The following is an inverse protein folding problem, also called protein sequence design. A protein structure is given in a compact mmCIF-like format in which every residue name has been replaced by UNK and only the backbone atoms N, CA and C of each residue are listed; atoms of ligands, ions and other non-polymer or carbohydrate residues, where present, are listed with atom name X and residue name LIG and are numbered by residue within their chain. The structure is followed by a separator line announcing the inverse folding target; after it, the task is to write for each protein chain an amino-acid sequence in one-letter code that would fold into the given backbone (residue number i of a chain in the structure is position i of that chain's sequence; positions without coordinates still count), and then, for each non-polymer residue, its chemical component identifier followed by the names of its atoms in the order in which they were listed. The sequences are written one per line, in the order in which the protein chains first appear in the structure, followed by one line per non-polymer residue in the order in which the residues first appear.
data_IF_175301341619
#
_entry.id   IF_175301341619
#
_cell.length_a   1.000
_cell.length_b   1.000
_cell.length_c   1.000
_cell.angle_alpha   90.00
_cell.angle_beta   90.00
_cell.angle_gamma   90.00
#
_symmetry.space_group_name_H-M   'P 1'
#
loop_
_entity.id
_entity.type
_entity.pdbx_description
1 polymer ?
#
# COMPACT_ATOMS: atom_id res chain seq x y z
N UNK A 1 -15.32 -4.36 16.93
CA UNK A 1 -15.31 -5.41 16.31
C UNK A 1 -14.78 -5.64 14.98
N UNK A 2 -13.94 -6.47 14.98
CA UNK A 2 -13.47 -7.09 13.57
C UNK A 2 -14.60 -7.50 12.63
N UNK A 3 -14.41 -7.11 11.40
CA UNK A 3 -15.16 -7.66 10.75
C UNK A 3 -15.65 -9.20 10.33
N UNK A 4 -17.09 -9.59 10.39
CA UNK A 4 -17.36 -10.50 9.99
C UNK A 4 -16.58 -11.34 8.16
N UNK A 5 -16.21 -12.69 8.50
CA UNK A 5 -15.84 -13.03 7.09
C UNK A 5 -16.98 -13.30 6.35
N UNK A 6 -16.89 -12.49 5.41
CA UNK A 6 -17.85 -12.46 3.87
C UNK A 6 -17.55 -13.55 2.92
N UNK A 7 -17.70 -15.08 2.85
CA UNK A 7 -17.45 -15.57 1.60
C UNK A 7 -17.91 -15.70 0.48
N UNK A 8 -19.07 -14.78 0.12
CA UNK A 8 -19.76 -14.63 -1.14
C UNK A 8 -19.87 -13.20 -0.71
N UNK A 9 -18.66 -12.14 -1.14
CA UNK A 9 -18.86 -10.74 -1.40
C UNK A 9 -20.39 -10.21 -2.83
N UNK A 10 -20.44 -9.32 -2.82
CA UNK A 10 -21.61 -9.45 -4.18
C UNK A 10 -20.82 -8.95 -5.58
N UNK A 11 -19.68 -8.82 -5.46
CA UNK A 11 -18.52 -8.96 -6.79
C UNK A 11 -17.19 -9.18 -6.48
N UNK A 12 -16.39 -10.11 -7.26
CA UNK A 12 -15.27 -10.52 -6.86
C UNK A 12 -14.17 -9.73 -6.66
N UNK A 13 -13.04 -9.38 -5.69
CA UNK A 13 -12.24 -8.32 -5.94
C UNK A 13 -11.35 -9.49 -5.62
N UNK A 14 -9.88 -9.56 -6.77
CA UNK A 14 -8.97 -10.22 -6.56
C UNK A 14 -7.73 -9.85 -5.71
N UNK A 15 -7.54 -8.75 -5.76
CA UNK A 15 -5.67 -8.08 -5.56
C UNK A 15 -6.10 -6.89 -5.43
N UNK A 16 -5.44 -6.51 -4.36
CA UNK A 16 -4.40 -5.03 -5.08
C UNK A 16 -3.56 -4.75 -6.14
N UNK A 17 -3.92 -3.67 -6.84
CA UNK A 17 -3.83 -4.02 -8.49
C UNK A 17 -2.62 -2.88 -8.86
N UNK A 18 -2.88 -1.48 -8.45
CA UNK A 18 -2.27 -0.53 -8.93
C UNK A 18 -2.30 0.85 -8.13
N UNK A 19 -1.47 1.91 -7.91
CA UNK A 19 -1.48 3.31 -7.42
C UNK A 19 -0.84 4.60 -8.34
N UNK A 20 -1.83 5.43 -8.46
CA UNK A 20 -1.89 6.66 -9.05
C UNK A 20 -1.27 7.51 -8.32
N UNK A 21 0.01 8.47 -8.52
CA UNK A 21 0.73 9.17 -7.70
C UNK A 21 0.73 10.27 -8.79
N UNK A 22 0.70 11.74 -8.25
CA UNK A 22 0.78 13.05 -8.60
C UNK A 22 2.35 13.46 -7.95
N UNK A 23 2.71 13.56 -9.37
CA UNK A 23 4.34 13.93 -9.01
C UNK A 23 5.09 15.45 -9.59
N UNK A 24 5.73 16.11 -8.98
CA UNK A 24 6.41 17.55 -9.58
C UNK A 24 7.08 17.39 -10.65
N UNK A 25 7.64 15.77 -10.61
CA UNK A 25 8.50 15.99 -11.43
C UNK A 25 8.61 14.17 -12.10
N UNK A 26 7.96 14.32 -13.05
CA UNK A 26 7.67 12.74 -13.82
C UNK A 26 9.33 11.58 -14.16
N UNK A 27 9.96 12.57 -14.32
CA UNK A 27 11.20 11.75 -14.90
C UNK A 27 12.25 11.92 -13.65
N UNK A 28 12.44 12.51 -13.02
CA UNK A 28 12.68 12.61 -11.22
C UNK A 28 12.43 11.35 -10.79
N UNK A 29 10.68 11.19 -10.28
CA UNK A 29 10.22 10.10 -9.51
C UNK A 29 10.53 8.85 -10.56
N UNK A 30 10.42 8.76 -11.58
CA UNK A 30 10.92 7.60 -12.53
C UNK A 30 12.33 7.36 -12.62
N UNK A 31 12.84 7.79 -12.38
CA UNK A 31 14.55 7.46 -12.27
C UNK A 31 14.23 7.06 -10.52
N UNK A 32 13.71 7.85 -9.89
CA UNK A 32 13.49 6.77 -8.38
C UNK A 32 13.49 5.70 -8.25
N UNK A 33 11.88 5.12 -8.96
CA UNK A 33 11.51 4.30 -8.93
C UNK A 33 12.09 2.53 -9.92
N UNK A 34 12.89 3.19 -11.23
CA UNK A 34 13.48 2.51 -12.15
C UNK A 34 14.87 2.07 -11.15
N UNK A 35 15.83 3.47 -10.79
CA UNK A 35 17.06 2.96 -10.70
C UNK A 35 17.11 2.48 -8.85
N UNK A 36 16.42 3.31 -7.92
CA UNK A 36 16.59 2.64 -6.71
C UNK A 36 15.49 1.33 -6.56
N UNK A 37 14.53 1.22 -6.82
CA UNK A 37 13.20 -0.08 -6.92
C UNK A 37 13.59 -0.84 -7.47
N UNK A 38 14.24 -0.59 -8.91
CA UNK A 38 14.29 -1.71 -9.98
C UNK A 38 12.85 -2.17 -10.41
N UNK A 39 11.90 -1.36 -10.91
CA UNK A 39 10.81 -1.45 -11.77
C UNK A 39 10.94 -0.86 -12.93
N UNK A 40 10.45 -1.61 -14.04
CA UNK A 40 10.43 -1.42 -15.34
C UNK A 40 9.05 -0.44 -15.73
N UNK A 41 9.64 0.43 -16.85
CA UNK A 41 8.82 1.46 -17.44
C UNK A 41 8.32 0.48 -18.46
N UNK A 42 6.62 0.33 -18.48
CA UNK A 42 6.52 -0.18 -19.78
C UNK A 42 5.75 0.87 -20.39
N UNK A 43 5.69 1.75 -20.24
CA UNK A 43 5.32 3.27 -21.35
C UNK A 43 5.37 4.24 -20.34
N UNK A 44 6.26 5.26 -21.38
CA UNK A 44 6.16 6.94 -21.18
C UNK A 44 5.01 7.43 -22.24
N UNK A 45 4.31 7.98 -21.81
CA UNK A 45 3.26 8.58 -22.64
C UNK A 45 2.78 9.65 -22.16
N UNK A 46 2.27 10.77 -22.90
CA UNK A 46 1.73 12.52 -22.17
C UNK A 46 2.16 12.98 -21.51
N UNK A 47 3.60 12.53 -20.84
CA UNK A 47 4.08 13.30 -19.99
C UNK A 47 3.59 12.05 -18.24
N UNK A 48 3.31 11.32 -18.77
CA UNK A 48 2.75 9.75 -17.36
C UNK A 48 3.82 8.70 -17.81
N UNK A 49 4.58 8.52 -16.50
CA UNK A 49 5.20 7.10 -16.36
C UNK A 49 4.58 6.28 -16.30
N UNK A 50 4.28 4.36 -16.65
CA UNK A 50 3.54 3.56 -16.38
C UNK A 50 4.75 2.49 -15.85
N UNK A 51 4.49 1.95 -14.36
CA UNK A 51 5.94 1.17 -14.51
C UNK A 51 5.27 -0.13 -13.70
N UNK A 52 6.01 -1.16 -13.98
CA UNK A 52 5.56 -2.81 -12.80
C UNK A 52 6.30 -3.16 -12.46
N UNK A 53 6.79 -4.36 -11.63
CA UNK A 53 7.65 -5.46 -11.35
C UNK A 53 7.72 -6.40 -12.30
N UNK A 54 9.10 -6.44 -11.96
CA UNK A 54 9.55 -7.91 -12.57
C UNK A 54 8.77 -9.51 -13.05
N UNK A 55 7.91 -9.00 -11.86
CA UNK A 55 7.08 -10.73 -12.32
C UNK A 55 6.07 -10.20 -12.55
N UNK A 56 5.65 -8.84 -12.56
CA UNK A 56 4.47 -8.37 -13.04
C UNK A 56 3.86 -8.66 -14.91
N UNK A 57 2.83 -9.27 -15.40
CA UNK A 57 2.12 -9.35 -16.59
C UNK A 57 1.39 -7.86 -17.11
N UNK A 58 1.00 -7.67 -15.94
CA UNK A 58 0.02 -6.10 -16.22
C UNK A 58 0.63 -5.59 -16.56
N UNK A 59 0.20 -4.33 -17.07
CA UNK A 59 0.79 -3.43 -17.92
C UNK A 59 1.24 -2.12 -16.82
N UNK A 60 0.65 -1.92 -15.97
CA UNK A 60 1.17 -1.24 -14.84
C UNK A 60 0.50 -1.49 -13.32
N UNK A 61 1.55 -1.26 -12.28
CA UNK A 61 0.87 -1.28 -11.19
C UNK A 61 1.31 0.16 -10.50
N UNK A 62 1.99 0.72 -10.83
CA UNK A 62 2.65 2.10 -10.57
C UNK A 62 2.45 3.16 -11.46
N UNK A 63 1.65 4.09 -11.64
CA UNK A 63 1.82 5.13 -12.16
C UNK A 63 2.19 6.59 -11.22
N UNK A 64 2.86 7.15 -12.71
CA UNK A 64 3.43 8.77 -12.43
C UNK A 64 3.05 9.56 -12.90
N UNK A 65 1.88 10.62 -12.09
CA UNK A 65 1.58 11.22 -13.40
C UNK A 65 2.02 12.98 -12.97
N UNK A 66 1.91 13.54 -13.70
CA UNK A 66 2.22 15.20 -12.95
C UNK A 66 1.06 15.91 -12.48
N UNK A 67 1.90 16.59 -11.17
CA UNK A 67 0.73 17.27 -10.44
C UNK A 67 0.65 18.40 -10.92
N UNK A 68 -0.81 18.63 -10.69
CA UNK A 68 -1.50 20.15 -11.23
C UNK A 68 -0.97 20.99 -9.99
N UNK A 69 -0.87 20.29 -8.80
CA UNK A 69 -0.50 21.13 -7.38
C UNK A 69 0.27 20.68 -6.51
N UNK A 70 -0.18 20.38 -4.84
CA UNK A 70 0.61 19.62 -4.37
C UNK A 70 0.97 17.70 -4.46
N UNK A 71 2.05 17.55 -4.53
CA UNK A 71 2.10 15.86 -4.94
C UNK A 71 1.11 15.14 -3.77
N UNK A 72 0.63 14.45 -4.34
CA UNK A 72 -0.44 14.02 -3.56
C UNK A 72 -0.94 11.80 -4.49
N UNK A 73 -1.33 11.11 -3.73
CA UNK A 73 -2.24 9.56 -3.98
C UNK A 73 -3.41 10.36 -5.12
N UNK A 74 -3.62 9.83 -6.31
CA UNK A 74 -4.59 10.71 -6.98
C UNK A 74 -6.01 9.50 -6.70
N UNK A 75 -5.23 8.15 -6.51
CA UNK A 75 -6.20 6.85 -6.37
C UNK A 75 -5.47 5.67 -6.66
N UNK A 76 -6.27 5.05 -5.70
CA UNK A 76 -5.26 3.24 -5.67
C UNK A 76 -6.54 2.60 -6.64
N UNK A 77 -6.39 1.17 -6.71
CA UNK A 77 -7.16 0.36 -7.40
C UNK A 77 -6.80 -1.03 -7.39
N UNK A 78 -7.94 -1.52 -7.82
CA UNK A 78 -8.22 -3.19 -7.31
C UNK A 78 -8.77 -4.07 -8.50
N UNK A 79 -7.96 -5.36 -9.11
CA UNK A 79 -8.73 -5.84 -10.34
C UNK A 79 -9.85 -7.07 -9.49
N UNK A 80 -10.67 -7.01 -10.29
CA UNK A 80 -12.08 -7.76 -10.57
C UNK A 80 -11.79 -8.72 -10.80
N UNK A 81 -12.63 -10.30 -10.80
CA UNK A 81 -12.18 -11.53 -11.54
C UNK A 81 -12.74 -11.18 -12.49
N UNK A 82 -13.91 -11.00 -12.92
CA UNK A 82 -15.05 -10.69 -13.80
C UNK A 82 -15.20 -9.48 -14.57
N UNK A 83 -15.08 -9.23 -15.93
CA UNK A 83 -15.82 -7.68 -16.25
C UNK A 83 -17.06 -7.59 -15.59
N UNK A 84 -18.18 -8.28 -15.57
CA UNK A 84 -19.29 -8.53 -14.74
C UNK A 84 -19.58 -8.43 -13.17
N UNK A 85 -18.45 -8.47 -12.63
CA UNK A 85 -18.05 -7.95 -11.02
C UNK A 85 -18.15 -6.63 -11.10
N UNK A 86 -18.11 -5.56 -12.17
CA UNK A 86 -17.87 -4.41 -12.31
C UNK A 86 -19.01 -3.57 -12.21
N UNK A 87 -20.48 -4.32 -12.85
CA UNK A 87 -21.96 -4.14 -13.17
C UNK A 87 -22.46 -4.39 -11.82
N UNK A 88 -22.34 -5.30 -10.82
CA UNK A 88 -22.46 -5.95 -9.37
C UNK A 88 -21.84 -5.02 -8.39
N UNK A 89 -20.43 -4.33 -8.79
CA UNK A 89 -19.52 -3.17 -7.93
C UNK A 89 -20.71 -1.88 -8.19
N UNK A 90 -21.26 -1.76 -9.43
CA UNK A 90 -21.77 -0.31 -9.72
C UNK A 90 -22.89 -0.38 -8.55
N UNK A 91 -23.89 -1.21 -8.89
CA UNK A 91 -25.07 -1.50 -8.17
C UNK A 91 -24.70 -1.38 -6.30
N UNK A 92 -23.72 -2.30 -5.83
CA UNK A 92 -23.56 -2.33 -4.38
C UNK A 92 -22.84 -0.82 -3.94
N UNK A 93 -22.53 -0.21 -5.06
CA UNK A 93 -21.69 0.94 -4.72
C UNK A 93 -23.07 1.90 -4.58
N UNK A 94 -24.11 2.29 -5.72
CA UNK A 94 -25.14 2.83 -5.80
C UNK A 94 -26.25 2.76 -4.21
N UNK A 95 -26.10 1.37 -4.02
CA UNK A 95 -27.39 0.90 -3.04
C UNK A 95 -26.57 1.69 -1.23
N UNK A 96 -24.94 1.71 -1.51
CA UNK A 96 -24.63 2.27 -0.65
C UNK A 96 -24.38 3.74 -0.08
N UNK A 97 -25.03 4.23 -0.88
CA UNK A 97 -24.98 5.99 -1.34
C UNK A 97 -23.45 6.34 -1.62
N UNK A 98 -22.84 5.42 -2.69
CA UNK A 98 -21.09 6.07 -2.60
C UNK A 98 -21.22 5.69 -4.65
N UNK A 99 -21.87 6.46 -5.01
CA UNK A 99 -21.92 6.54 -6.44
C UNK A 99 -20.60 6.20 -7.77
N UNK A 100 -20.75 5.34 -8.22
CA UNK A 100 -19.44 4.75 -9.48
C UNK A 100 -19.78 5.58 -10.91
N UNK A 101 -18.43 6.19 -11.36
CA UNK A 101 -18.73 6.69 -12.45
C UNK A 101 -17.41 5.73 -13.41
N UNK A 102 -18.25 5.31 -14.65
CA UNK A 102 -17.58 4.47 -15.89
C UNK A 102 -16.54 5.48 -16.41
N UNK A 103 -15.18 5.25 -16.18
CA UNK A 103 -14.09 6.09 -16.70
C UNK A 103 -13.23 5.10 -17.80
N UNK A 104 -12.57 6.10 -18.98
CA UNK A 104 -11.91 5.35 -19.49
C UNK A 104 -10.67 5.90 -19.32
N UNK A 105 -9.58 4.68 -19.21
CA UNK A 105 -8.09 4.64 -18.29
C UNK A 105 -7.32 3.97 -19.45
N UNK A 106 -5.88 4.44 -19.94
CA UNK A 106 -4.91 4.14 -20.66
C UNK A 106 -4.44 2.66 -20.12
N UNK A 107 -4.36 2.20 -20.83
CA UNK A 107 -4.28 0.44 -20.59
C UNK A 107 -4.78 -0.52 -19.71
N UNK A 108 -5.70 0.22 -19.14
CA UNK A 108 -6.69 -0.33 -18.30
C UNK A 108 -8.19 -1.04 -19.17
N UNK A 109 -8.59 -2.43 -18.88
CA UNK A 109 -10.17 -2.41 -19.48
C UNK A 109 -11.06 -2.08 -18.91
N UNK A 110 -12.40 -2.08 -18.81
CA UNK A 110 -13.55 -1.57 -18.22
C UNK A 110 -13.20 -0.81 -16.93
N UNK A 111 -13.43 0.16 -16.92
CA UNK A 111 -12.92 0.46 -15.28
C UNK A 111 -13.72 1.62 -14.50
N UNK A 112 -14.18 0.85 -13.47
CA UNK A 112 -15.19 1.70 -11.94
C UNK A 112 -14.81 2.48 -11.02
N UNK A 113 -14.89 4.34 -11.26
CA UNK A 113 -14.14 5.04 -10.26
C UNK A 113 -15.16 4.85 -9.00
N UNK A 114 -14.79 4.52 -7.73
CA UNK A 114 -15.69 4.93 -6.70
C UNK A 114 -14.65 5.62 -5.63
N UNK A 115 -15.83 6.04 -4.69
CA UNK A 115 -14.90 6.71 -3.53
C UNK A 115 -15.78 5.45 -2.44
N UNK A 116 -14.39 5.04 -1.34
CA UNK A 116 -14.89 4.29 0.03
C UNK A 116 -15.63 5.24 0.73
N UNK A 117 -15.46 4.92 1.88
CA UNK A 117 -16.50 5.35 3.10
C UNK A 117 -15.74 6.64 3.42
N UNK A 118 -14.14 6.76 3.71
CA UNK A 118 -13.64 7.60 3.92
C UNK A 118 -13.21 8.83 2.49
N UNK A 119 -13.99 8.75 1.67
CA UNK A 119 -14.01 9.46 0.70
C UNK A 119 -12.42 9.26 -0.37
N UNK A 120 -11.32 8.43 0.13
CA UNK A 120 -10.67 7.87 -0.81
C UNK A 120 -10.90 7.21 -2.07
N UNK A 121 -10.28 7.91 -3.28
CA UNK A 121 -10.76 7.14 -4.53
C UNK A 121 -10.17 6.09 -4.92
N UNK A 122 -10.95 5.24 -5.70
CA UNK A 122 -10.72 3.89 -5.83
C UNK A 122 -11.26 3.47 -7.38
N UNK A 123 -9.98 2.78 -8.01
CA UNK A 123 -10.61 2.12 -9.32
C UNK A 123 -10.64 0.61 -9.28
N UNK A 124 -12.14 -0.05 -9.69
CA UNK A 124 -12.22 -1.36 -10.10
C UNK A 124 -11.93 -1.75 -11.56
N UNK A 125 -10.92 -2.40 -11.48
CA UNK A 125 -10.71 -2.77 -13.34
C UNK A 125 -10.60 -4.08 -13.36
N UNK A 126 -11.28 -4.47 -14.64
CA UNK A 126 -11.77 -5.91 -14.98
C UNK A 126 -9.91 -6.18 -15.93
N UNK A 127 -9.59 -5.90 -16.78
CA UNK A 127 -8.20 -5.71 -16.99
C UNK A 127 -7.37 -4.97 -17.47
N UNK A 128 -6.29 -5.72 -18.16
CA UNK A 128 -5.14 -4.27 -18.48
C UNK A 128 -4.65 -5.12 -19.33
N UNK A 129 -3.71 -3.75 -20.10
CA UNK A 129 -2.85 -4.89 -21.44
C UNK A 129 -1.32 -6.11 -20.86
N UNK A 130 -1.21 -6.80 -21.16
CA UNK A 130 -0.39 -7.64 -20.88
C UNK A 130 1.08 -7.35 -21.60
N UNK A 131 2.34 -7.84 -21.00
CA UNK A 131 3.54 -7.54 -21.46
C UNK A 131 4.13 -9.16 -20.88
N UNK A 132 5.59 -9.33 -21.23
CA UNK A 132 6.17 -10.51 -21.00
C UNK A 132 7.08 -9.60 -19.62
N UNK A 133 6.79 -10.97 -18.55
CA UNK A 133 7.39 -10.93 -17.61
C UNK A 133 8.58 -10.25 -17.57
N UNK A 134 9.88 -9.89 -16.71
CA UNK A 134 11.42 -9.40 -17.11
C UNK A 134 12.07 -10.33 -15.55
N UNK A 135 11.63 -11.15 -14.81
CA UNK A 135 12.24 -11.88 -13.57
C UNK A 135 13.24 -12.71 -13.70
N UNK A 136 12.94 -12.86 -15.42
CA UNK A 136 14.51 -14.57 -15.80
C UNK A 136 14.77 -13.26 -16.54
N UNK A 137 14.83 -12.11 -17.05
CA UNK A 137 15.78 -11.46 -18.04
C UNK A 137 17.06 -10.29 -17.07
N UNK A 138 17.85 -11.40 -16.32
CA UNK A 138 18.53 -10.67 -15.81
C UNK A 138 19.26 -9.56 -16.21
N UNK A 139 20.04 -9.56 -17.26
CA UNK A 139 20.70 -8.95 -17.90
C UNK A 139 20.11 -7.57 -18.21
N UNK A 140 18.74 -7.10 -17.91
CA UNK A 140 17.87 -6.19 -17.75
C UNK A 140 17.73 -5.12 -16.69
N UNK A 141 18.17 -6.05 -15.29
CA UNK A 141 17.48 -5.79 -14.00
C UNK A 141 18.13 -4.39 -13.48
N UNK A 142 17.69 -3.64 -12.64
CA UNK A 142 17.88 -2.59 -11.84
C UNK A 142 17.89 -2.75 -10.79
N UNK A 143 18.56 -1.66 -9.63
CA UNK A 143 18.43 -1.52 -8.30
C UNK A 143 17.67 -3.03 -7.60
N UNK A 144 17.13 -2.47 -7.03
CA UNK A 144 16.47 -3.72 -5.62
C UNK A 144 15.18 -4.63 -6.31
N UNK A 145 15.15 -4.69 -7.47
CA UNK A 145 14.82 -5.74 -8.51
C UNK A 145 13.31 -5.96 -8.24
N UNK A 146 12.50 -5.07 -8.09
CA UNK A 146 10.69 -5.09 -7.30
C UNK A 146 10.36 -6.20 -8.23
N UNK A 147 9.64 -7.22 -7.40
CA UNK A 147 8.93 -8.08 -8.38
C UNK A 147 7.55 -7.96 -8.55
N UNK A 148 6.74 -7.42 -7.48
CA UNK A 148 5.41 -7.20 -7.59
C UNK A 148 4.85 -5.90 -6.75
N UNK A 149 4.05 -5.82 -6.85
CA UNK A 149 3.10 -4.54 -6.42
C UNK A 149 2.35 -5.63 -5.56
N UNK A 150 2.14 -5.64 -4.18
CA UNK A 150 1.68 -6.41 -3.22
C UNK A 150 0.42 -5.62 -2.03
N UNK A 151 0.63 -4.87 -1.61
CA UNK A 151 -0.35 -3.93 -0.69
C UNK A 151 -0.19 -2.30 -0.72
N UNK A 152 -1.25 -1.65 -0.27
CA UNK A 152 -1.53 -0.57 0.37
C UNK A 152 -1.40 -0.30 2.08
N UNK A 153 -1.45 0.88 2.62
CA UNK A 153 -1.92 1.43 3.73
C UNK A 153 -2.30 2.80 4.11
N UNK A 154 -3.71 3.01 4.40
CA UNK A 154 -3.57 4.09 4.51
C UNK A 154 -4.29 4.21 5.92
N UNK A 155 -4.30 5.86 6.10
CA UNK A 155 -4.41 6.28 7.45
C UNK A 155 -5.75 6.64 7.36
N UNK A 156 -6.63 6.84 8.66
CA UNK A 156 -7.82 6.80 8.25
C UNK A 156 -8.76 7.49 9.62
N UNK A 157 -9.28 8.32 9.68
CA UNK A 157 -10.05 8.72 10.88
C UNK A 157 -10.70 7.19 11.99
N UNK A 158 -11.61 6.46 11.08
CA UNK A 158 -12.32 5.20 11.82
C UNK A 158 -11.58 4.47 11.08
N UNK A 159 -10.75 3.51 11.52
CA UNK A 159 -10.92 2.36 11.04
C UNK A 159 -11.21 0.97 11.01
N UNK A 160 -12.16 1.00 12.29
CA UNK A 160 -12.94 0.04 12.13
C UNK A 160 -14.13 0.27 10.67
N UNK A 161 -14.89 1.30 11.32
CA UNK A 161 -15.97 1.47 9.95
C UNK A 161 -15.46 0.81 8.30
N UNK A 162 -14.41 1.85 8.70
CA UNK A 162 -13.56 1.45 7.10
C UNK A 162 -13.29 -0.52 6.85
N UNK A 163 -12.80 -1.21 8.00
CA UNK A 163 -12.33 -2.66 7.63
C UNK A 163 -14.13 -3.14 7.80
N UNK A 164 -14.93 -2.80 8.24
CA UNK A 164 -16.25 -3.41 8.29
C UNK A 164 -17.19 -3.19 6.38
N UNK A 165 -16.67 -2.22 5.75
CA UNK A 165 -16.77 -1.82 4.79
C UNK A 165 -16.27 -2.87 3.67
N UNK A 166 -14.38 -2.73 3.62
CA UNK A 166 -14.09 -3.75 2.73
C UNK A 166 -14.48 -5.55 3.21
N UNK A 167 -14.52 -5.88 4.78
CA UNK A 167 -14.72 -7.12 5.19
C UNK A 167 -16.21 -7.12 4.14
N UNK A 168 -17.45 -6.24 3.85
CA UNK A 168 -18.37 -6.85 2.52
C UNK A 168 -18.26 -7.13 1.17
N UNK A 169 -17.21 -6.37 1.30
CA UNK A 169 -16.35 -6.64 -0.54
C UNK A 169 -15.68 -8.08 -0.42
N UNK A 170 -15.44 -8.56 1.03
CA UNK A 170 -14.93 -10.08 1.35
C UNK A 170 -13.36 -9.90 1.39
N UNK A 171 -13.03 -8.94 1.80
CA UNK A 171 -11.75 -8.54 2.70
C UNK A 171 -11.75 -9.45 3.84
N UNK A 172 -10.71 -10.37 4.10
CA UNK A 172 -10.90 -11.33 5.18
C UNK A 172 -9.75 -10.34 6.48
N UNK A 173 -9.61 -9.94 7.52
CA UNK A 173 -8.62 -10.11 8.51
C UNK A 173 -7.58 -11.18 8.48
N UNK A 174 -6.53 -10.81 8.13
CA UNK A 174 -5.09 -12.07 8.58
C UNK A 174 -4.69 -11.50 9.75
N UNK A 175 -4.21 -10.27 9.95
CA UNK A 175 -3.17 -10.18 11.49
C UNK A 175 -4.15 -8.50 11.87
N UNK A 176 -4.29 -8.12 13.16
CA UNK A 176 -4.32 -6.92 13.76
C UNK A 176 -3.68 -6.94 14.76
N UNK A 177 -3.57 -5.44 14.73
CA UNK A 177 -2.82 -5.11 16.22
C UNK A 177 -3.94 -4.46 17.27
N UNK A 178 -3.72 -4.47 18.74
CA UNK A 178 -4.61 -3.81 19.49
C UNK A 178 -4.42 -3.41 20.52
N UNK A 179 -4.86 -2.32 21.50
CA UNK A 179 -4.11 -1.82 22.77
C UNK A 179 -5.85 -1.88 23.78
N UNK A 180 -5.52 -3.14 24.27
CA UNK A 180 -7.25 -3.13 24.98
C UNK A 180 -8.33 -3.68 23.89
N UNK A 181 -9.30 -2.65 24.04
CA UNK A 181 -10.35 -3.04 23.00
C UNK A 181 -10.34 -1.70 21.52
N UNK A 182 -8.98 -0.64 21.87
CA UNK A 182 -8.55 -0.03 20.56
C UNK A 182 -7.92 -0.77 19.80
N UNK A 183 -8.32 -0.73 17.96
CA UNK A 183 -7.46 -1.03 16.84
C UNK A 183 -6.69 0.14 16.22
N UNK A 184 -5.38 -0.71 16.93
CA UNK A 184 -3.96 0.06 16.23
C UNK A 184 -3.68 -0.37 14.72
N UNK A 185 -4.07 -1.16 14.32
CA UNK A 185 -3.64 -1.41 12.94
C UNK A 185 -4.80 -2.78 12.32
N UNK A 186 -5.17 -3.42 10.98
CA UNK A 186 -6.29 -4.15 10.44
C UNK A 186 -4.86 -4.54 9.26
N UNK A 187 -5.01 -5.96 8.82
CA UNK A 187 -4.03 -6.49 8.08
C UNK A 187 -5.63 -7.36 7.34
N UNK A 188 -5.64 -6.74 5.68
CA UNK A 188 -6.76 -6.96 5.14
C UNK A 188 -6.79 -7.60 3.64
N UNK A 189 -6.72 -8.84 3.19
CA UNK A 189 -6.62 -9.68 2.56
C UNK A 189 -7.73 -10.04 1.41
N UNK A 190 -6.97 -10.13 -0.23
CA UNK A 190 -8.17 -10.74 -0.71
C UNK A 190 -7.43 -11.62 -1.79
N UNK A 191 -6.11 -11.65 -1.93
CA UNK A 191 -5.08 -12.51 -2.44
C UNK A 191 -4.21 -13.44 -1.29
N UNK A 192 -3.84 -14.45 -1.82
CA UNK A 192 -3.42 -15.65 -0.59
C UNK A 192 -2.09 -15.41 -0.18
N UNK A 193 -1.73 -14.13 0.79
CA UNK A 193 -0.40 -13.66 1.59
C UNK A 193 -1.45 -12.79 2.34
N UNK A 194 -0.84 -12.44 3.57
CA UNK A 194 -1.31 -11.45 4.76
C UNK A 194 -1.89 -10.10 4.51
N UNK A 195 -2.19 -9.65 3.50
CA UNK A 195 -2.53 -8.32 3.32
C UNK A 195 -2.45 -7.63 1.66
N UNK A 196 -3.60 -7.06 1.33
CA UNK A 196 -3.76 -6.47 0.11
C UNK A 196 -3.96 -4.82 0.90
N UNK A 197 -4.34 -4.62 1.69
CA UNK A 197 -4.75 -3.51 2.63
C UNK A 197 -4.35 -3.60 3.71
N UNK A 198 -3.79 -2.34 4.48
CA UNK A 198 -3.35 -1.99 6.23
C UNK A 198 -4.14 -1.06 6.03
N UNK A 199 -5.09 -0.90 7.51
CA UNK A 199 -5.78 -0.03 7.76
C UNK A 199 -5.08 0.69 9.19
N UNK A 200 -5.21 1.95 9.43
CA UNK A 200 -4.35 2.29 10.38
C UNK A 200 -5.23 3.91 10.92
N UNK A 201 -5.33 3.91 12.60
CA UNK A 201 -6.12 4.97 12.63
C UNK A 201 -4.70 6.03 12.49
N UNK A 202 -5.74 7.63 12.30
CA UNK A 202 -5.31 8.98 12.60
C UNK A 202 -5.51 9.64 11.65
N UNK A 203 -5.27 11.25 10.62
CA UNK A 203 -5.79 11.95 10.10
C UNK A 203 -6.10 11.44 8.54
N UNK A 204 -6.90 11.60 7.83
CA UNK A 204 -7.33 10.49 6.90
C UNK A 204 -8.50 10.91 6.40
N UNK A 205 -8.39 10.54 4.81
CA UNK A 205 -7.51 9.07 4.24
C UNK A 205 -6.10 9.66 3.77
N UNK A 206 -5.61 8.76 3.92
CA UNK A 206 -3.97 9.04 3.44
C UNK A 206 -3.22 7.97 3.15
N UNK A 207 -3.09 7.84 2.34
CA UNK A 207 -1.66 6.62 1.78
C UNK A 207 -0.44 6.85 2.27
N UNK A 208 -0.38 5.86 3.60
CA UNK A 208 0.83 5.84 4.25
C UNK A 208 1.38 5.22 3.49
N UNK A 209 1.29 3.95 2.41
CA UNK A 209 2.91 3.53 1.96
C UNK A 209 1.91 2.61 0.78
N UNK A 210 2.80 2.37 0.24
CA UNK A 210 2.25 1.10 -0.91
C UNK A 210 3.99 0.70 -1.10
N UNK A 211 3.54 -0.57 -1.34
CA UNK A 211 5.09 -1.98 -1.35
C UNK A 211 5.04 -2.83 -2.53
N UNK A 212 6.29 -3.20 -2.35
CA UNK A 212 6.78 -3.73 -3.90
C UNK A 212 7.56 -5.01 -2.85
N UNK A 213 7.10 -6.24 -3.35
CA UNK A 213 8.23 -7.70 -2.86
C UNK A 213 9.57 -7.33 -3.42
N UNK A 214 10.43 -7.81 -3.18
CA UNK A 214 12.05 -8.43 -3.44
C UNK A 214 11.87 -9.97 -3.15
N UNK A 215 13.27 -10.38 -3.91
CA UNK A 215 12.89 -11.98 -4.43
C UNK A 215 13.97 -12.53 -2.86
N UNK A 216 14.58 -11.54 -2.03
CA UNK A 216 15.73 -11.92 -1.08
C UNK A 216 15.61 -11.21 -0.09
N UNK A 217 16.38 -11.71 0.87
CA UNK A 217 16.84 -10.63 2.00
C UNK A 217 17.80 -9.74 1.79
N UNK A 218 18.54 -10.03 0.65
CA UNK A 218 19.77 -9.26 0.11
C UNK A 218 19.37 -8.11 -0.39
N UNK A 219 18.25 -8.18 -1.04
CA UNK A 219 17.70 -7.43 -2.22
C UNK A 219 17.37 -6.35 -1.20
N UNK A 220 16.72 -5.97 0.12
CA UNK A 220 16.24 -5.05 1.11
C UNK A 220 17.49 -3.78 1.23
N UNK A 221 19.11 -4.85 1.45
CA UNK A 221 20.21 -4.61 1.77
C UNK A 221 20.77 -3.15 0.07
N UNK A 222 19.93 -4.01 -1.56
CA UNK A 222 20.54 -3.01 -2.01
C UNK A 222 19.64 -2.32 -2.44
N UNK A 223 18.14 -2.09 -1.84
CA UNK A 223 17.62 -0.79 -1.82
C UNK A 223 18.37 0.51 -1.34
N UNK A 224 18.84 0.01 -0.01
CA UNK A 224 19.82 0.99 0.88
C UNK A 224 21.00 1.19 -0.49
N UNK A 225 21.67 0.83 -0.68
CA UNK A 225 23.10 0.89 -1.44
C UNK A 225 22.57 1.44 -2.74
N UNK A 226 21.23 1.49 -3.24
CA UNK A 226 21.38 2.07 -4.56
C UNK A 226 20.73 3.57 -4.27
N UNK A 227 19.88 3.47 -3.06
CA UNK A 227 19.52 4.88 -2.84
C UNK A 227 20.63 5.82 -2.02
N UNK A 228 21.71 5.12 -1.65
CA UNK A 228 22.87 5.84 -0.98
C UNK A 228 22.99 6.58 -2.31
N UNK A 229 23.51 5.81 -3.51
CA UNK A 229 24.12 5.61 -4.98
C UNK A 229 23.81 7.33 -5.81
N UNK A 230 22.38 7.01 -5.54
CA UNK A 230 21.49 7.93 -6.65
C UNK A 230 21.17 9.32 -5.53
N UNK A 231 21.96 9.48 -4.52
CA UNK A 231 21.31 10.41 -3.41
C UNK A 231 20.35 10.75 -2.95
N UNK A 232 19.94 9.69 -2.35
CA UNK A 232 18.23 8.87 -2.16
C UNK A 232 18.83 8.45 -0.66
N UNK A 233 19.98 8.60 0.09
CA UNK A 233 20.51 7.70 1.03
C UNK A 233 19.62 8.64 2.85
N UNK A 234 19.45 9.36 2.52
CA UNK A 234 18.46 10.20 3.20
C UNK A 234 17.12 9.87 3.51
N UNK A 235 16.60 9.32 2.23
CA UNK A 235 14.96 8.85 2.17
C UNK A 235 15.08 7.62 2.65
N UNK A 236 15.72 7.01 3.42
CA UNK A 236 15.67 5.57 3.81
C UNK A 236 14.77 6.07 5.41
N UNK A 237 14.01 6.08 5.14
CA UNK A 237 12.84 6.63 6.63
C UNK A 237 12.84 5.34 7.62
N UNK A 238 12.94 3.83 7.38
CA UNK A 238 12.89 3.45 8.58
C UNK A 238 13.00 1.88 7.99
N UNK A 239 14.07 1.49 8.52
CA UNK A 239 14.61 -0.26 8.36
C UNK A 239 15.83 0.13 7.73
N UNK A 240 16.50 -1.30 7.11
CA UNK A 240 15.93 -2.36 7.40
C UNK A 240 15.79 -2.81 8.72
N UNK A 241 14.70 -3.97 8.47
CA UNK A 241 14.04 -4.21 9.53
C UNK A 241 13.07 -5.43 9.32
N UNK A 242 12.69 -5.80 11.09
CA UNK A 242 11.57 -7.28 10.65
C UNK A 242 10.72 -6.63 11.44
N UNK A 243 9.26 -6.94 10.66
CA UNK A 243 7.90 -6.74 11.20
C UNK A 243 7.69 -8.03 12.44
N UNK A 244 7.06 -7.67 13.43
CA UNK A 244 6.45 -8.88 13.95
C UNK A 244 4.71 -9.06 13.08
N UNK A 245 3.62 -8.62 13.07
CA UNK A 245 2.41 -8.89 11.81
C UNK A 245 3.57 -9.19 10.34
N UNK A 246 2.99 -10.37 9.96
CA UNK A 246 3.07 -10.98 8.57
C UNK A 246 4.88 -11.50 8.44
N UNK A 247 5.92 -11.23 9.79
CA UNK A 247 6.99 -11.89 9.67
C UNK A 247 8.14 -11.31 9.19
N UNK A 248 8.16 -9.98 7.55
CA UNK A 248 8.20 -10.06 6.93
C UNK A 248 9.56 -8.83 7.08
N UNK A 249 10.85 -8.80 6.18
CA UNK A 249 11.84 -8.04 6.50
C UNK A 249 11.02 -7.15 5.35
N UNK A 250 11.69 -5.58 6.16
CA UNK A 250 11.52 -4.55 5.18
C UNK A 250 12.45 -3.16 5.28
N UNK A 251 12.15 -2.39 4.32
CA UNK A 251 13.04 -1.25 4.51
C UNK A 251 11.84 -0.14 3.08
N UNK A 252 11.38 1.20 4.69
CA UNK A 252 11.03 2.19 3.76
C UNK A 252 11.60 3.36 3.64
N UNK A 253 11.39 4.08 2.04
CA UNK A 253 11.71 5.31 1.55
C UNK A 253 10.75 6.31 1.03
N UNK A 254 11.21 7.29 0.79
CA UNK A 254 10.76 8.44 0.50
C UNK A 254 10.97 8.71 -0.57
N UNK A 255 9.80 9.10 -1.97
CA UNK A 255 10.44 9.13 -2.94
C UNK A 255 10.80 10.98 -3.37
N UNK A 256 11.09 10.96 -4.45
CA UNK A 256 11.09 12.73 -4.64
C UNK A 256 10.47 13.84 -3.83
N UNK A 257 8.48 13.29 -3.78
CA UNK A 257 7.90 14.00 -3.49
C UNK A 257 7.56 13.41 -2.24
N UNK A 258 8.39 12.85 -1.69
CA UNK A 258 7.92 12.32 0.20
C UNK A 258 6.54 10.93 -0.22
N UNK A 259 6.22 10.46 -1.31
CA UNK A 259 5.39 9.11 -0.97
C UNK A 259 6.50 8.30 -0.42
N UNK A 260 5.54 7.83 0.22
CA UNK A 260 6.17 6.28 0.59
C UNK A 260 6.15 4.91 0.09
N UNK A 261 7.54 4.56 -0.23
CA UNK A 261 7.23 2.85 -0.62
C UNK A 261 7.68 2.03 0.24
N UNK A 262 7.41 0.81 0.41
CA UNK A 262 7.97 -0.21 1.00
C UNK A 262 8.43 -1.51 0.12
N UNK A 263 9.87 -1.53 0.36
CA UNK A 263 10.15 -2.97 -0.58
C UNK A 263 10.85 -3.96 0.92
N UNK A 264 9.42 -5.21 0.33
CA UNK A 264 10.03 -6.38 1.31
C UNK A 264 9.80 -7.77 0.87
N UNK A 265 10.29 -8.81 1.79
CA UNK A 265 10.58 -9.97 1.37
C UNK A 265 8.89 -10.67 1.28
N UNK A 266 9.09 -12.07 1.32
CA UNK A 266 7.78 -12.54 1.28
C UNK A 266 7.02 -12.82 2.40
N UNK A 267 5.57 -12.88 2.22
CA UNK A 267 4.78 -13.18 3.19
C UNK A 267 4.62 -14.98 3.71
N UNK A 268 4.30 -14.83 4.62
CA UNK A 268 3.37 -16.25 4.86
C UNK A 268 2.16 -16.58 3.93
N UNK A 269 1.84 -17.50 2.82
CA UNK A 269 0.80 -17.89 2.38
C UNK A 269 -0.39 -18.04 3.55
N UNK A 270 -1.49 -17.24 3.10
CA UNK A 270 -3.05 -17.13 4.04
C UNK A 270 -4.00 -17.30 2.55
N UNK A 271 -4.41 -18.95 2.70
CA UNK A 271 -5.25 -19.20 2.04
C UNK A 271 -6.60 -19.89 2.24
N UNK A 272 -6.30 -20.49 3.82
CA UNK A 272 -7.64 -20.99 4.25
C UNK A 272 -8.31 -20.49 5.21
N UNK A 273 -9.71 -20.72 4.24
CA UNK A 273 -11.26 -20.22 4.76
C UNK A 273 -11.42 -19.83 6.37
N UNK A 274 -11.16 -20.72 6.90
CA UNK A 274 -10.84 -21.24 8.28
C UNK A 274 -9.94 -20.45 9.10
N UNK A 275 -9.20 -20.08 9.19
CA UNK A 275 -7.97 -19.36 9.44
C UNK A 275 -8.81 -17.83 10.34
N UNK A 276 -8.51 -17.77 11.59
CA UNK A 276 -8.66 -16.62 12.76
C UNK A 276 -7.75 -15.61 12.30
N UNK A 277 -8.32 -14.54 12.49
CA UNK A 277 -7.23 -13.49 13.00
C UNK A 277 -6.27 -13.72 14.20
N UNK A 278 -4.68 -13.14 13.57
CA UNK A 278 -3.57 -12.99 14.47
C UNK A 278 -3.96 -11.64 15.42
N UNK A 279 -4.15 -11.98 16.51
CA UNK A 279 -3.57 -10.82 17.59
C UNK A 279 -2.61 -10.54 18.05
N UNK A 280 -2.00 -9.14 17.82
CA UNK A 280 -0.94 -8.67 18.39
C UNK A 280 -1.45 -7.57 19.18
N UNK A 281 -1.17 -7.73 20.29
CA UNK A 281 -0.91 -6.77 21.92
C UNK A 281 -0.10 -5.79 21.86
N UNK A 282 -0.16 -4.37 21.51
CA UNK A 282 0.73 -3.28 21.68
C UNK A 282 1.55 -3.23 22.04
N UNK A 283 1.31 -3.61 23.46
CA UNK A 283 2.50 -3.80 24.40
C UNK A 283 3.36 -5.04 24.48
N UNK A 284 3.20 -6.20 23.94
CA UNK A 284 4.05 -6.72 23.38
C UNK A 284 5.10 -7.26 21.95
N UNK A 285 4.75 -5.71 21.46
CA UNK A 285 5.11 -5.52 20.06
C UNK A 285 6.25 -4.91 20.02
N UNK A 286 7.21 -4.44 21.00
CA UNK A 286 8.25 -4.64 20.86
C UNK A 286 9.15 -6.16 21.08
N UNK A 287 8.49 -6.87 21.93
CA UNK A 287 9.14 -8.50 22.45
C UNK A 287 9.29 -9.18 21.23
N UNK A 288 8.29 -8.87 20.55
CA UNK A 288 7.84 -9.96 19.68
C UNK A 288 8.78 -9.98 18.10
N UNK A 289 10.54 -10.08 18.17
CA UNK A 289 11.14 -10.14 17.17
C UNK A 289 11.12 -8.86 16.55
N UNK A 290 11.52 -7.57 17.26
CA UNK A 290 11.64 -5.88 16.82
C UNK A 290 12.90 -5.91 16.88
N UNK A 291 13.77 -5.75 15.82
CA UNK A 291 14.91 -5.29 15.43
C UNK A 291 14.94 -3.03 15.46
N UNK A 292 16.04 -3.01 15.63
CA UNK A 292 16.20 -1.16 16.22
C UNK A 292 15.49 -0.98 17.49
N UNK A 293 15.63 0.24 17.03
CA UNK A 293 15.34 1.44 17.62
C UNK A 293 13.19 1.79 17.41
N UNK A 294 12.61 2.32 18.05
CA UNK A 294 11.35 3.10 17.67
C UNK A 294 11.18 3.57 16.75
N UNK A 295 10.15 3.50 15.53
CA UNK A 295 9.95 4.75 14.08
C UNK A 295 10.13 5.76 14.36
N UNK A 296 10.69 6.89 13.55
CA UNK A 296 10.57 8.47 14.29
C UNK A 296 9.35 8.98 13.91
N UNK A 297 8.68 10.11 14.28
CA UNK A 297 7.34 10.56 14.34
C UNK A 297 6.83 10.88 12.67
N UNK A 298 7.68 10.67 11.92
CA UNK A 298 7.36 10.65 10.26
C UNK A 298 7.00 9.80 9.97
N UNK A 299 7.06 8.73 10.37
CA UNK A 299 6.54 7.13 10.07
C UNK A 299 5.09 7.40 10.58
N UNK A 300 4.93 7.97 11.41
CA UNK A 300 3.76 7.67 12.08
C UNK A 300 2.66 8.70 11.44
N UNK A 301 3.30 9.66 11.11
CA UNK A 301 2.12 10.59 10.95
C UNK A 301 2.04 11.43 9.92
N UNK A 302 3.57 11.74 8.82
CA UNK A 302 3.61 11.98 7.61
C UNK A 302 2.96 10.93 6.68
N UNK A 303 2.45 11.06 5.84
CA UNK A 303 1.27 10.32 4.40
C UNK A 303 1.06 11.44 3.22
N UNK A 304 0.39 10.60 2.33
CA UNK A 304 0.39 11.09 1.32
C UNK A 304 -1.39 11.51 1.01
N UNK A 305 -1.75 12.81 0.75
CA UNK A 305 -2.98 12.97 1.02
C UNK A 305 -3.48 12.57 -0.42
N UNK A 306 -5.00 12.37 -0.42
CA UNK A 306 -5.76 11.99 -1.81
C UNK A 306 -6.32 13.26 -2.27
N UNK A 307 -6.17 12.91 -3.66
CA UNK A 307 -6.58 14.15 -4.49
C UNK A 307 -7.84 14.70 -4.17
N UNK A 308 -8.11 16.47 -3.90
CA UNK A 308 -9.58 16.48 -3.65
C UNK A 308 -10.23 16.06 -2.37
N UNK A 309 -9.46 15.02 -1.35
CA UNK A 309 -10.68 14.87 -0.65
C UNK A 309 -9.80 15.29 0.88
N UNK A 310 -11.31 15.83 1.31
CA UNK A 310 -10.63 16.13 2.79
C UNK A 310 -10.58 15.92 4.24
N UNK A 311 -9.79 16.04 4.84
CA UNK A 311 -9.70 15.42 6.07
C UNK A 311 -10.24 15.48 7.21
N UNK A 312 -10.02 14.16 7.49
CA UNK A 312 -10.98 13.64 8.99
C UNK A 312 -10.07 13.43 10.04
N UNK A 313 -10.56 14.02 11.07
CA UNK A 313 -9.34 13.67 12.55
C UNK A 313 -10.23 12.51 13.21
N UNK A 314 -9.41 11.43 13.86
CA UNK A 314 -10.16 10.37 14.52
C UNK A 314 -10.61 11.08 15.65
N UNK A 315 -11.51 10.78 16.89
CA UNK A 315 -12.33 10.50 17.75
C UNK A 315 -10.68 10.67 19.04
N UNK A 316 -10.22 9.48 18.47
CA UNK A 316 -8.94 9.67 19.57
C UNK A 316 -7.36 9.54 18.65
N UNK A 317 -6.91 10.22 18.96
CA UNK A 317 -5.21 10.86 18.34
C UNK A 317 -4.25 9.26 18.85
N UNK A 318 -3.52 8.85 17.60
CA UNK A 318 -2.75 7.98 17.94
C UNK A 318 -1.85 8.40 19.05
N UNK A 319 -0.93 7.65 19.81
CA UNK A 319 0.13 8.33 20.60
C UNK A 319 1.32 7.25 20.53
N UNK A 320 1.90 6.58 19.91
CA UNK A 320 2.93 6.02 19.96
C UNK A 320 4.39 6.18 20.77
N UNK A 321 4.58 5.36 21.22
CA UNK A 321 6.58 5.40 21.12
C UNK A 321 7.11 5.83 19.89
N UNK A 322 8.21 6.98 19.95
CA UNK A 322 8.91 7.60 18.80
C UNK A 322 10.39 7.41 18.79
N UNK A 323 10.75 7.31 17.85
CA UNK A 323 12.41 7.54 17.94
C UNK A 323 13.07 8.93 18.76
N UNK A 324 12.14 9.61 18.62
CA UNK A 324 12.31 10.93 19.19
C UNK A 324 12.01 10.99 21.11
N UNK A 325 10.45 10.76 20.94
CA UNK A 325 10.37 10.19 22.81
C UNK A 325 10.94 9.22 23.33
N UNK A 326 11.86 8.22 22.83
CA UNK A 326 12.74 7.28 23.05
C UNK A 326 13.88 8.05 23.64
N UNK A 327 14.14 8.86 22.85
CA UNK A 327 15.97 9.38 22.91
C UNK A 327 15.83 10.43 23.94
N UNK A 328 14.54 10.69 24.58
CA UNK A 328 14.35 11.70 24.72
C UNK A 328 14.75 11.30 26.48
N UNK A 329 14.05 10.21 26.83
CA UNK A 329 13.46 8.99 27.64
C UNK A 329 15.15 8.71 28.10
N UNK A 330 15.94 8.27 27.08
CA UNK A 330 17.22 8.04 27.59
C UNK A 330 18.28 9.04 28.06
N UNK A 331 17.79 10.59 27.64
CA UNK A 331 18.66 11.83 27.74
C UNK A 331 18.63 11.81 29.40
N UNK A 332 17.38 11.12 30.17
CA UNK A 332 16.85 11.41 31.25
C UNK A 332 17.20 10.63 32.39
N UNK A 333 18.08 9.20 32.15
CA UNK A 333 18.43 7.82 32.77
C UNK A 333 20.03 8.56 32.78
#
# INVERSE_FOLDING_TARGET
MLPAVNLKPPFNITRFSHVVLEVNDVGRSRDFYVNVGGLVETEFADGVSYLRGLSEACHHSLVLAPAGGKPACRRIGYRVFLEEDLDKAKIFFEEKGLPGEWVEVRNQGRTLLVSDPSGARVELCSGMSVHPRKFLEVHEHRGARAQGLDHCQVIVADPLGLSAFYGELGFRTSEYIAAGDDLIANFMYRKGVCLDLALVPGIGPRLHHFAYTVADSSDIFAVCDFASRYGYGDSVERGPGRHGPSGVLFVYLRDPDGHRVEFFNNHYTTIDAELEPIRWDAASLSTNVHWGMPATSKWFFEASEFTGVPLERPEKMPNPMTLERYAEGLAKS
#
